data_IF_417499568524
#
_entry.id   IF_417499568524
#
_cell.length_a   1.000
_cell.length_b   1.000
_cell.length_c   1.000
_cell.angle_alpha   90.00
_cell.angle_beta   90.00
_cell.angle_gamma   90.00
#
_symmetry.space_group_name_H-M   'P 1'
#
loop_
_entity.id
_entity.type
_entity.pdbx_description
1 polymer ?
#
# COMPACT_ATOMS: atom_id res chain seq x y z
N UNK A 1 21.06 7.52 12.36
CA UNK A 1 20.83 6.94 10.84
C UNK A 1 21.56 9.11 10.84
N UNK A 2 22.77 9.10 9.98
CA UNK A 2 22.81 10.48 9.64
C UNK A 2 22.66 10.95 8.24
N UNK A 3 22.30 12.18 7.84
CA UNK A 3 21.68 12.52 6.56
C UNK A 3 22.77 12.06 5.89
N UNK A 4 23.44 11.94 5.30
CA UNK A 4 24.23 11.22 4.44
C UNK A 4 24.12 9.82 4.15
N UNK A 5 23.70 8.98 5.30
CA UNK A 5 22.94 7.56 4.84
C UNK A 5 21.86 7.55 4.89
N UNK A 6 21.01 8.23 5.16
CA UNK A 6 19.85 8.39 4.84
C UNK A 6 19.60 8.93 2.74
N UNK A 7 20.12 9.94 2.56
CA UNK A 7 19.97 10.02 1.03
C UNK A 7 20.82 8.99 0.59
N UNK A 8 21.90 8.31 1.05
CA UNK A 8 21.99 7.19 -0.04
C UNK A 8 21.17 5.56 0.56
N UNK A 9 20.41 5.76 1.24
CA UNK A 9 19.48 4.97 1.81
C UNK A 9 18.21 4.90 0.71
N UNK A 10 17.84 6.18 0.32
CA UNK A 10 16.92 6.60 -0.62
C UNK A 10 17.08 6.42 -2.16
N UNK A 11 18.52 6.38 -2.28
CA UNK A 11 19.39 6.77 -3.52
C UNK A 11 18.69 5.15 -3.94
N UNK A 12 19.81 4.15 -2.84
CA UNK A 12 19.66 2.92 -3.17
C UNK A 12 18.38 1.97 -3.42
N UNK A 13 17.09 3.07 -2.79
CA UNK A 13 15.72 2.19 -3.03
C UNK A 13 15.34 2.32 -4.38
N UNK A 14 15.44 3.37 -4.81
CA UNK A 14 15.30 3.92 -6.46
C UNK A 14 15.37 3.32 -6.96
N UNK A 15 17.10 2.97 -7.02
CA UNK A 15 17.68 2.44 -8.15
C UNK A 15 17.26 0.54 -7.86
N UNK A 16 16.66 0.30 -7.26
CA UNK A 16 16.08 -1.39 -6.49
C UNK A 16 14.53 -1.46 -7.23
N UNK A 17 14.51 0.30 -8.14
CA UNK A 17 12.43 0.45 -8.00
C UNK A 17 12.63 0.31 -9.27
N UNK A 18 14.11 1.39 -10.26
CA UNK A 18 13.92 1.05 -11.46
C UNK A 18 14.29 -0.13 -12.11
N UNK A 19 15.11 -1.35 -11.32
CA UNK A 19 15.29 -2.19 -11.83
C UNK A 19 14.20 -3.09 -11.75
N UNK A 20 13.29 -2.95 -10.12
CA UNK A 20 12.11 -3.57 -10.51
C UNK A 20 10.96 -3.52 -11.50
N UNK A 21 10.94 -1.72 -12.16
CA UNK A 21 9.95 -1.41 -13.07
C UNK A 21 10.33 -2.51 -14.31
N UNK A 22 11.78 -2.75 -14.72
CA UNK A 22 11.89 -3.29 -15.80
C UNK A 22 11.38 -5.08 -15.70
N UNK A 23 11.72 -5.20 -14.46
CA UNK A 23 11.71 -6.97 -14.10
C UNK A 23 10.21 -7.37 -14.35
N UNK A 24 9.40 -6.59 -13.37
CA UNK A 24 7.81 -6.62 -13.53
C UNK A 24 6.72 -6.10 -14.69
N UNK A 25 7.37 -5.66 -15.39
CA UNK A 25 6.73 -4.92 -16.51
C UNK A 25 5.73 -6.22 -17.04
N UNK A 26 6.08 -7.38 -17.17
CA UNK A 26 5.36 -8.78 -18.20
C UNK A 26 3.93 -8.72 -17.36
N UNK A 27 4.00 -8.90 -15.59
CA UNK A 27 3.37 -9.32 -15.11
C UNK A 27 2.22 -8.49 -14.50
N UNK A 28 2.28 -6.96 -14.74
CA UNK A 28 1.29 -6.17 -14.39
C UNK A 28 0.43 -5.57 -15.32
N UNK A 29 -0.15 -5.01 -14.97
CA UNK A 29 -1.01 -3.32 -16.12
C UNK A 29 0.06 -1.86 -15.30
N UNK A 30 0.23 -1.14 -16.05
CA UNK A 30 0.27 0.23 -16.18
C UNK A 30 -0.70 0.66 -15.91
N UNK A 31 -1.24 1.26 -15.05
CA UNK A 31 -2.13 1.73 -14.09
C UNK A 31 -2.66 3.30 -14.59
N UNK A 32 -3.95 3.55 -14.74
CA UNK A 32 -3.50 5.22 -15.17
C UNK A 32 -3.66 6.09 -14.57
N UNK A 33 -3.30 7.30 -14.62
CA UNK A 33 -2.95 8.55 -14.13
C UNK A 33 -4.34 9.36 -14.58
N UNK A 34 -5.38 9.02 -13.76
CA UNK A 34 -6.76 9.66 -13.86
C UNK A 34 -6.71 10.93 -13.68
N UNK A 35 -6.77 11.80 -14.77
CA UNK A 35 -6.73 13.91 -14.01
C UNK A 35 -8.58 13.56 -14.29
N UNK A 36 -9.04 14.50 -12.48
CA UNK A 36 -10.50 14.72 -12.37
C UNK A 36 -10.58 16.15 -12.15
N UNK A 37 -11.34 16.80 -13.46
CA UNK A 37 -12.08 18.25 -13.41
C UNK A 37 -12.56 18.46 -12.06
N UNK A 38 -13.25 17.46 -11.56
CA UNK A 38 -14.14 17.56 -10.58
C UNK A 38 -13.61 18.09 -9.43
N UNK A 39 -12.04 17.02 -8.89
CA UNK A 39 -11.43 17.22 -7.96
C UNK A 39 -10.47 18.47 -7.87
N UNK A 40 -10.23 18.64 -9.67
CA UNK A 40 -9.40 20.17 -10.05
C UNK A 40 -10.10 21.27 -9.61
N UNK A 41 -11.48 21.03 -10.11
CA UNK A 41 -12.19 22.83 -9.50
C UNK A 41 -12.15 22.87 -7.65
N UNK A 42 -12.93 21.28 -7.49
CA UNK A 42 -13.02 21.75 -5.82
C UNK A 42 -11.85 22.13 -5.21
N UNK A 43 -10.36 21.72 -5.72
CA UNK A 43 -9.16 21.92 -4.75
C UNK A 43 -8.74 23.72 -5.44
N UNK A 44 -8.67 23.69 -6.50
CA UNK A 44 -8.08 24.99 -7.35
C UNK A 44 -6.40 24.34 -7.31
N UNK A 45 -6.65 22.87 -8.06
CA UNK A 45 -5.43 21.91 -8.50
C UNK A 45 -5.10 21.23 -9.28
N UNK A 46 -4.15 21.02 -10.02
CA UNK A 46 -4.10 19.81 -11.24
C UNK A 46 -4.50 18.30 -10.52
N UNK A 47 -5.18 17.93 -10.08
CA UNK A 47 -5.65 16.21 -9.25
C UNK A 47 -5.50 15.40 -10.18
N UNK A 48 -4.54 14.29 -9.96
CA UNK A 48 -4.33 12.99 -10.36
C UNK A 48 -4.52 12.17 -9.91
N UNK A 49 -4.86 11.32 -10.28
CA UNK A 49 -5.37 9.92 -8.78
C UNK A 49 -4.73 8.93 -9.89
N UNK A 50 -3.63 8.08 -9.12
CA UNK A 50 -2.57 6.47 -9.81
C UNK A 50 -3.69 5.70 -9.26
N UNK A 51 -4.36 4.94 -10.32
CA UNK A 51 -5.86 4.05 -9.86
C UNK A 51 -4.77 2.78 -9.96
N UNK A 52 -4.66 2.28 -8.58
CA UNK A 52 -4.01 0.90 -8.54
C UNK A 52 -5.23 0.04 -7.73
N UNK A 53 -5.74 0.66 -7.58
CA UNK A 53 -7.75 0.13 -7.29
C UNK A 53 -7.91 -0.93 -9.14
N UNK A 54 -7.22 -0.67 -10.00
CA UNK A 54 -7.61 -1.08 -11.28
C UNK A 54 -6.40 -1.80 -12.10
N UNK A 55 -5.78 -2.21 -10.98
CA UNK A 55 -4.51 -3.53 -10.83
C UNK A 55 -5.13 -4.74 -11.17
N UNK A 56 -4.35 -5.68 -11.67
CA UNK A 56 -5.10 -7.21 -11.97
C UNK A 56 -5.49 -7.78 -10.42
N UNK A 57 -5.16 -7.68 -9.25
CA UNK A 57 -5.37 -8.15 -8.08
C UNK A 57 -6.58 -7.05 -7.27
N UNK A 58 -7.02 -5.54 -7.99
CA UNK A 58 -7.45 -4.63 -7.21
C UNK A 58 -6.75 -3.99 -5.93
N UNK A 59 -5.31 -4.07 -6.06
CA UNK A 59 -4.67 -3.39 -5.55
C UNK A 59 -3.10 -3.34 -5.91
N UNK A 60 -2.42 -2.26 -5.67
CA UNK A 60 -0.57 -2.08 -5.98
C UNK A 60 -0.05 -3.24 -5.53
N UNK A 61 -0.36 -4.03 -4.06
CA UNK A 61 0.20 -5.19 -3.81
C UNK A 61 1.17 -6.25 -4.45
N UNK A 62 0.18 -6.30 -5.75
CA UNK A 62 0.82 -7.04 -6.93
C UNK A 62 2.16 -6.75 -7.37
N UNK A 63 2.98 -5.45 -7.68
CA UNK A 63 3.64 -5.50 -7.63
C UNK A 63 4.95 -5.58 -7.24
N UNK A 64 5.03 -5.40 -5.71
CA UNK A 64 5.57 -6.07 -4.48
C UNK A 64 6.00 -7.93 -4.67
N UNK A 65 5.09 -7.80 -4.07
CA UNK A 65 4.98 -9.27 -4.31
C UNK A 65 5.63 -10.33 -6.10
N UNK A 66 5.40 -9.57 -7.09
CA UNK A 66 5.73 -10.27 -8.31
C UNK A 66 6.87 -9.55 -8.64
N UNK A 67 7.63 -8.53 -8.00
CA UNK A 67 9.05 -8.37 -7.49
C UNK A 67 10.02 -9.09 -7.04
N UNK A 68 9.27 -9.47 -5.79
CA UNK A 68 10.02 -10.55 -4.69
C UNK A 68 10.24 -11.87 -4.98
N UNK A 69 9.00 -12.57 -5.66
CA UNK A 69 8.92 -13.70 -6.11
C UNK A 69 10.08 -14.28 -7.64
N UNK A 70 10.28 -13.15 -8.50
CA UNK A 70 11.20 -12.73 -9.73
C UNK A 70 12.47 -13.36 -8.82
N UNK A 71 12.83 -12.02 -7.82
CA UNK A 71 14.18 -12.31 -7.00
C UNK A 71 14.51 -13.28 -6.01
N UNK A 72 13.64 -14.36 -6.23
CA UNK A 72 14.35 -15.74 -5.59
C UNK A 72 15.11 -16.70 -6.13
N UNK A 73 16.07 -17.09 -5.23
CA UNK A 73 17.10 -18.09 -5.79
C UNK A 73 16.40 -18.91 -6.68
N UNK A 74 17.10 -20.22 -7.64
CA UNK A 74 16.23 -21.15 -8.02
C UNK A 74 15.87 -22.01 -7.01
N UNK A 75 16.63 -22.20 -5.71
CA UNK A 75 16.35 -22.88 -4.67
C UNK A 75 14.98 -23.01 -3.99
N UNK A 76 15.26 -21.74 -3.50
CA UNK A 76 13.79 -20.74 -3.37
C UNK A 76 12.86 -20.65 -3.94
N UNK A 77 12.82 -20.98 -5.47
CA UNK A 77 11.59 -20.78 -5.79
C UNK A 77 11.07 -22.38 -5.95
N UNK A 78 12.14 -23.79 -6.53
CA UNK A 78 11.21 -24.84 -6.44
C UNK A 78 11.31 -25.05 -4.90
N UNK A 79 11.58 -24.62 -3.44
CA UNK A 79 11.24 -24.68 -2.19
C UNK A 79 9.66 -24.29 -2.05
N UNK A 80 9.11 -22.83 -2.83
CA UNK A 80 7.94 -22.14 -2.52
C UNK A 80 8.20 -21.23 -1.88
N UNK A 81 7.03 -20.98 -1.54
CA UNK A 81 6.25 -19.36 -0.88
C UNK A 81 5.60 -19.65 0.26
N UNK A 82 5.76 -18.60 1.61
CA UNK A 82 4.69 -18.66 2.43
C UNK A 82 4.16 -16.83 2.92
N UNK A 83 3.12 -17.14 2.83
CA UNK A 83 2.31 -15.33 3.61
C UNK A 83 1.63 -15.25 4.59
N UNK A 84 1.32 -14.50 5.45
CA UNK A 84 0.39 -14.55 6.25
C UNK A 84 -0.62 -13.25 5.84
N UNK A 85 -1.57 -13.56 5.41
CA UNK A 85 -2.94 -12.70 5.12
C UNK A 85 -4.06 -12.69 4.27
N UNK A 86 -5.02 -12.62 5.17
CA UNK A 86 -6.41 -12.55 4.47
C UNK A 86 -6.52 -11.55 3.25
N UNK A 87 -6.05 -10.53 3.31
CA UNK A 87 -6.14 -9.07 2.41
C UNK A 87 -5.86 -9.21 1.11
N UNK A 88 -5.51 -8.08 0.52
CA UNK A 88 -4.61 -7.38 -0.84
C UNK A 88 -3.25 -8.50 -0.95
N UNK A 89 -2.61 -8.28 0.37
CA UNK A 89 -0.95 -8.89 -0.22
C UNK A 89 -1.12 -10.42 -0.25
N UNK A 90 -2.14 -10.70 0.38
CA UNK A 90 -2.32 -12.63 0.11
C UNK A 90 -3.14 -12.77 -1.36
N UNK A 91 -3.96 -12.10 -1.86
CA UNK A 91 -4.50 -12.21 -3.21
C UNK A 91 -3.28 -11.54 -4.15
N UNK A 92 -2.37 -10.79 -3.60
CA UNK A 92 -1.10 -10.50 -4.63
C UNK A 92 -0.26 -11.55 -4.73
N UNK A 93 0.08 -12.03 -3.80
CA UNK A 93 1.04 -13.84 -3.53
C UNK A 93 0.42 -15.14 -4.65
N UNK A 94 -0.80 -15.03 -3.98
CA UNK A 94 -1.29 -16.06 -5.07
C UNK A 94 -1.11 -15.70 -6.34
N UNK A 95 -1.64 -14.72 -6.87
CA UNK A 95 -1.54 -14.48 -8.49
C UNK A 95 -0.27 -14.60 -8.81
N UNK A 96 1.03 -13.99 -7.93
CA UNK A 96 2.22 -13.79 -8.47
C UNK A 96 2.57 -15.14 -8.64
N UNK A 97 2.34 -16.42 -7.55
CA UNK A 97 2.54 -17.47 -7.60
C UNK A 97 2.03 -18.53 -8.85
N UNK A 98 0.90 -17.91 -9.31
CA UNK A 98 -0.24 -18.81 -10.08
C UNK A 98 0.61 -18.16 -11.97
N UNK A 99 1.29 -17.03 -11.49
CA UNK A 99 2.09 -16.38 -12.81
C UNK A 99 3.35 -16.88 -13.31
N UNK A 100 4.04 -17.33 -12.18
CA UNK A 100 5.22 -17.88 -12.08
C UNK A 100 5.75 -19.40 -11.97
N UNK A 101 3.81 -19.92 -11.64
CA UNK A 101 4.32 -21.21 -11.61
C UNK A 101 5.04 -22.15 -10.43
N UNK A 102 4.82 -21.10 -9.47
CA UNK A 102 5.31 -21.39 -8.42
C UNK A 102 4.16 -22.13 -7.07
N UNK A 103 4.38 -22.75 -6.29
CA UNK A 103 4.00 -23.33 -5.08
C UNK A 103 4.24 -22.52 -4.26
N UNK A 104 3.00 -22.70 -3.14
CA UNK A 104 3.08 -21.52 -1.91
C UNK A 104 1.83 -22.02 -1.04
N UNK A 105 1.74 -21.40 0.21
CA UNK A 105 0.73 -21.63 1.32
C UNK A 105 0.28 -20.17 1.81
N UNK A 106 -0.71 -19.70 1.92
CA UNK A 106 -1.24 -18.44 2.46
C UNK A 106 -2.09 -18.94 3.73
N UNK A 107 -1.43 -18.59 4.98
CA UNK A 107 -2.34 -18.29 6.21
C UNK A 107 -2.92 -17.23 6.32
N UNK A 108 -4.25 -17.74 7.16
CA UNK A 108 -5.49 -16.89 7.09
C UNK A 108 -6.26 -16.77 8.85
N UNK A 109 -6.33 -15.68 9.54
CA UNK A 109 -7.32 -16.21 10.40
C UNK A 109 -8.33 -17.12 10.27
N UNK A 110 -8.59 -17.92 11.49
CA UNK A 110 -10.01 -18.81 11.32
C UNK A 110 -10.96 -18.06 11.51
N UNK A 111 -11.05 -16.93 11.59
CA UNK A 111 -12.43 -15.91 11.29
C UNK A 111 -12.13 -15.69 10.11
N UNK A 112 -11.59 -15.56 9.00
CA UNK A 112 -11.37 -15.09 7.56
C UNK A 112 -12.80 -15.24 6.87
N UNK A 113 -13.48 -13.90 6.59
CA UNK A 113 -14.68 -14.35 5.76
C UNK A 113 -14.67 -15.08 4.68
N UNK A 114 -15.71 -15.85 4.00
CA UNK A 114 -15.74 -16.97 2.89
C UNK A 114 -14.97 -15.78 1.48
N UNK A 115 -15.61 -14.84 1.38
CA UNK A 115 -15.37 -13.44 0.21
C UNK A 115 -13.58 -13.38 -0.23
N UNK A 116 -12.99 -13.29 1.13
CA UNK A 116 -11.66 -12.98 1.51
C UNK A 116 -10.92 -14.09 1.28
N UNK A 117 -11.49 -15.77 1.55
CA UNK A 117 -10.71 -17.34 1.04
C UNK A 117 -10.99 -16.95 -0.62
N UNK A 118 -11.75 -17.17 -0.99
CA UNK A 118 -12.56 -17.40 -2.57
C UNK A 118 -11.24 -16.20 -3.45
N UNK A 119 -11.15 -15.14 -3.11
CA UNK A 119 -10.17 -13.95 -3.52
C UNK A 119 -9.46 -14.62 -4.15
N UNK A 120 -8.43 -14.87 -2.84
CA UNK A 120 -7.31 -15.75 -2.96
C UNK A 120 -7.42 -17.35 -3.67
N UNK A 121 -7.99 -17.72 -3.65
CA UNK A 121 -8.09 -19.52 -4.27
C UNK A 121 -8.70 -18.78 -5.89
N UNK A 122 -8.92 -17.94 -5.80
CA UNK A 122 -9.48 -17.39 -7.50
C UNK A 122 -8.41 -17.38 -8.15
N UNK A 123 -6.93 -16.97 -7.58
CA UNK A 123 -5.85 -17.04 -8.01
C UNK A 123 -4.73 -18.22 -7.92
N UNK A 124 -5.58 -19.63 -7.63
CA UNK A 124 -5.07 -20.92 -6.91
C UNK A 124 -4.21 -20.90 -5.81
N UNK A 125 -4.38 -20.00 -5.02
CA UNK A 125 -3.84 -20.00 -3.25
C UNK A 125 -4.28 -20.72 -2.75
N UNK A 126 -3.10 -22.27 -2.46
CA UNK A 126 -3.84 -22.82 -1.17
C UNK A 126 -3.56 -21.81 -0.16
N UNK A 127 -5.09 -22.27 0.68
CA UNK A 127 -5.13 -21.05 1.88
C UNK A 127 -5.05 -22.37 2.88
N UNK A 128 -4.33 -21.85 4.17
CA UNK A 128 -4.52 -22.76 5.48
C UNK A 128 -4.52 -21.84 6.51
N UNK A 129 -5.76 -22.33 7.58
CA UNK A 129 -6.14 -21.56 8.33
C UNK A 129 -5.51 -21.71 9.86
N UNK A 130 -4.81 -21.06 10.73
CA UNK A 130 -4.28 -20.64 11.69
C UNK A 130 -4.49 -19.39 12.50
N UNK A 131 -4.71 -19.48 14.13
CA UNK A 131 -4.66 -18.42 14.92
C UNK A 131 -5.98 -17.59 15.08
N UNK A 132 -6.32 -16.06 16.03
CA UNK A 132 -7.59 -15.98 16.01
C UNK A 132 -7.21 -14.44 15.43
N UNK A 133 -5.93 -13.95 14.55
CA UNK A 133 -5.64 -12.70 14.56
C UNK A 133 -4.68 -12.77 13.56
N UNK A 134 -4.41 -11.58 12.91
CA UNK A 134 -3.18 -10.96 12.21
C UNK A 134 -1.92 -11.58 12.56
N UNK A 135 -1.52 -11.06 13.77
CA UNK A 135 -0.16 -11.46 14.40
C UNK A 135 -0.31 -13.08 14.79
N UNK A 136 -0.38 -13.65 15.13
CA UNK A 136 -0.72 -14.86 15.56
C UNK A 136 -0.55 -15.71 14.17
N UNK A 137 -1.30 -15.48 13.01
CA UNK A 137 -1.14 -15.85 11.57
C UNK A 137 -0.20 -15.82 11.09
N UNK A 138 0.60 -14.61 11.30
CA UNK A 138 1.94 -14.58 10.79
C UNK A 138 2.92 -14.90 11.51
N UNK A 139 2.75 -14.67 12.86
CA UNK A 139 4.01 -15.28 13.49
C UNK A 139 4.11 -16.85 13.29
N UNK A 140 2.99 -17.54 13.35
CA UNK A 140 2.74 -19.05 12.38
C UNK A 140 3.57 -19.04 11.23
N UNK A 141 3.38 -18.28 10.39
CA UNK A 141 3.52 -18.07 8.76
C UNK A 141 4.80 -18.51 8.75
N UNK A 142 5.69 -17.13 9.78
CA UNK A 142 7.33 -17.59 9.79
C UNK A 142 8.01 -18.48 9.94
N UNK A 143 7.29 -19.00 11.36
CA UNK A 143 8.07 -20.56 12.11
C UNK A 143 7.75 -21.57 10.59
N UNK A 144 6.39 -21.65 10.27
CA UNK A 144 6.45 -22.75 9.07
C UNK A 144 7.20 -22.64 8.03
N UNK A 145 7.74 -21.16 7.56
CA UNK A 145 8.81 -21.19 6.34
C UNK A 145 9.76 -21.64 6.85
N UNK A 146 10.29 -20.87 8.28
CA UNK A 146 11.45 -21.58 8.85
C UNK A 146 12.13 -22.73 9.05
N UNK A 147 10.90 -24.16 9.32
CA UNK A 147 10.62 -25.02 9.57
C UNK A 147 10.94 -25.93 8.29
N UNK A 148 9.99 -25.31 7.31
CA UNK A 148 10.39 -26.09 5.69
C UNK A 148 11.12 -25.53 5.07
N UNK A 149 11.69 -25.09 5.17
CA UNK A 149 12.87 -24.07 4.19
C UNK A 149 12.44 -23.46 3.01
N UNK A 150 10.89 -23.13 3.32
CA UNK A 150 9.91 -22.02 2.05
C UNK A 150 10.23 -20.72 2.55
N UNK A 151 10.60 -19.87 1.55
CA UNK A 151 10.69 -18.59 1.76
C UNK A 151 9.05 -18.13 2.46
N UNK A 152 9.80 -17.18 3.14
CA UNK A 152 8.41 -16.33 4.02
C UNK A 152 8.28 -14.87 3.21
N UNK A 153 7.23 -14.17 2.48
CA UNK A 153 6.80 -12.83 1.90
C UNK A 153 6.24 -12.10 2.95
N UNK A 154 6.57 -10.94 3.04
CA UNK A 154 6.87 -10.26 3.59
C UNK A 154 5.71 -9.10 3.20
N UNK A 155 4.49 -8.18 3.75
CA UNK A 155 3.64 -7.24 3.10
C UNK A 155 4.70 -6.46 2.87
N UNK A 156 5.45 -5.15 3.62
CA UNK A 156 5.97 -4.18 3.25
C UNK A 156 7.77 -4.52 4.01
N UNK A 157 7.89 -5.01 4.75
CA UNK A 157 9.08 -5.12 5.46
C UNK A 157 10.00 -6.42 4.61
N UNK A 158 10.84 -5.97 3.59
CA UNK A 158 11.55 -6.65 2.25
C UNK A 158 11.70 -5.42 1.37
N UNK A 159 13.12 -5.58 1.07
CA UNK A 159 13.65 -4.60 0.22
C UNK A 159 13.13 -4.66 -1.45
N UNK A 160 12.98 -5.68 -1.94
CA UNK A 160 12.33 -5.92 -2.85
C UNK A 160 10.93 -5.91 -3.21
N UNK A 161 10.00 -6.36 -2.04
CA UNK A 161 8.62 -5.41 -1.89
C UNK A 161 8.74 -4.34 -2.25
N UNK A 162 9.62 -3.61 -1.44
CA UNK A 162 9.45 -2.09 -1.15
C UNK A 162 9.69 -1.46 -2.84
N UNK A 163 10.59 -2.20 -3.71
CA UNK A 163 11.13 -1.88 -4.58
C UNK A 163 10.01 -2.17 -5.79
N UNK A 164 8.99 -3.01 -5.88
CA UNK A 164 8.15 -2.92 -6.66
C UNK A 164 7.36 -2.27 -6.46
N UNK A 165 6.54 -2.04 -4.84
CA UNK A 165 5.53 -0.82 -4.95
C UNK A 165 6.46 0.50 -5.58
N UNK A 166 7.56 0.59 -5.00
CA UNK A 166 7.86 2.11 -5.91
C UNK A 166 7.84 2.22 -7.38
N UNK A 167 7.93 0.98 -7.94
CA UNK A 167 7.41 1.45 -9.76
C UNK A 167 6.51 2.06 -9.98
N UNK A 168 5.20 2.15 -8.59
CA UNK A 168 4.45 2.82 -8.93
C UNK A 168 4.73 4.86 -9.34
N UNK A 169 5.98 4.53 -8.06
CA UNK A 169 6.72 6.39 -8.47
C UNK A 169 7.41 6.26 -9.36
N UNK A 170 7.57 5.21 -9.91
CA UNK A 170 8.39 5.24 -11.43
C UNK A 170 7.65 5.90 -12.60
N UNK A 171 6.35 5.32 -12.90
CA UNK A 171 5.25 5.52 -13.83
C UNK A 171 4.83 6.87 -13.19
N UNK A 172 4.54 7.28 -11.97
CA UNK A 172 4.68 9.18 -11.73
C UNK A 172 5.37 10.02 -12.06
N UNK A 173 6.53 9.57 -11.94
CA UNK A 173 7.57 10.30 -12.67
C UNK A 173 7.55 10.93 -14.21
N UNK A 174 7.34 9.62 -14.69
CA UNK A 174 7.24 9.44 -16.34
C UNK A 174 6.11 10.57 -16.90
N UNK A 175 4.77 9.89 -15.93
CA UNK A 175 3.43 10.50 -16.76
C UNK A 175 3.20 12.30 -16.30
N UNK A 176 3.87 12.51 -15.32
CA UNK A 176 3.78 13.96 -14.29
C UNK A 176 5.42 14.88 -13.58
N UNK A 177 6.27 14.72 -15.11
CA UNK A 177 7.68 14.90 -14.80
C UNK A 177 7.47 16.45 -13.75
N UNK A 178 6.67 17.29 -13.94
CA UNK A 178 6.92 18.65 -13.14
C UNK A 178 5.53 18.40 -11.85
N UNK A 179 5.63 17.14 -10.85
CA UNK A 179 4.87 16.84 -10.06
C UNK A 179 5.07 17.88 -8.94
N UNK A 180 4.27 18.26 -7.98
CA UNK A 180 4.39 19.30 -7.08
C UNK A 180 4.57 18.20 -5.46
N UNK A 181 3.79 17.23 -5.10
CA UNK A 181 3.30 16.91 -4.44
C UNK A 181 2.29 15.11 -4.48
N UNK A 182 2.55 14.51 -3.93
CA UNK A 182 2.00 12.81 -3.54
C UNK A 182 1.19 12.75 -2.21
N UNK A 183 0.66 12.02 -2.08
CA UNK A 183 -0.51 11.33 -1.45
C UNK A 183 -0.59 10.26 -1.35
N UNK A 184 -0.14 9.07 0.10
CA UNK A 184 -0.05 8.18 0.25
C UNK A 184 -0.24 7.59 1.28
N UNK A 185 -1.08 6.27 1.23
CA UNK A 185 -1.49 5.92 2.43
C UNK A 185 -0.27 5.25 3.09
N UNK A 186 -0.32 5.11 4.69
CA UNK A 186 0.67 4.37 5.14
C UNK A 186 0.07 3.32 6.24
N UNK A 187 0.37 2.53 6.08
CA UNK A 187 0.31 1.17 7.44
C UNK A 187 1.62 0.78 7.26
N UNK A 188 2.65 -0.39 6.96
CA UNK A 188 3.91 -0.85 7.20
C UNK A 188 4.53 0.09 6.90
N UNK A 189 4.17 1.05 5.71
CA UNK A 189 5.29 1.85 4.80
C UNK A 189 6.15 1.50 3.65
N UNK A 190 5.67 0.44 3.22
CA UNK A 190 6.74 -0.04 1.89
C UNK A 190 5.78 0.59 0.64
N UNK A 191 4.73 1.29 0.47
CA UNK A 191 4.24 1.42 -0.77
C UNK A 191 5.17 3.40 -0.87
N UNK A 192 4.70 4.03 0.65
CA UNK A 192 5.18 5.32 0.97
C UNK A 192 6.89 5.35 0.58
N UNK A 193 7.38 4.40 1.32
CA UNK A 193 9.27 3.63 0.64
C UNK A 193 9.33 3.76 -0.07
N UNK A 194 9.04 3.50 -1.05
CA UNK A 194 9.38 3.00 -2.70
C UNK A 194 8.95 4.35 -3.26
N UNK A 195 7.61 4.62 -3.63
CA UNK A 195 7.44 5.72 -4.07
C UNK A 195 7.96 7.27 -3.77
N UNK A 196 8.31 7.48 -2.63
CA UNK A 196 9.09 8.28 -1.76
C UNK A 196 10.26 8.49 -2.71
N UNK A 197 11.05 7.16 -2.01
CA UNK A 197 12.13 6.91 -2.51
C UNK A 197 12.28 7.41 -4.24
N UNK A 198 11.72 6.92 -4.95
CA UNK A 198 11.88 7.61 -6.04
C UNK A 198 11.71 8.66 -7.02
N UNK A 199 10.58 9.19 -6.07
CA UNK A 199 10.40 10.80 -6.49
C UNK A 199 10.95 11.92 -5.99
N UNK A 200 11.78 11.71 -4.52
CA UNK A 200 12.81 11.87 -3.87
C UNK A 200 14.18 12.15 -4.44
N UNK A 201 14.29 11.16 -5.27
CA UNK A 201 15.80 10.93 -5.96
C UNK A 201 15.57 11.63 -7.16
N UNK A 202 14.07 11.63 -7.70
CA UNK A 202 13.81 12.22 -9.19
C UNK A 202 13.83 14.08 -9.02
N UNK A 203 13.62 14.69 -7.95
CA UNK A 203 13.36 16.03 -7.44
C UNK A 203 13.31 15.85 -6.06
N UNK A 204 13.82 16.59 -5.41
CA UNK A 204 14.42 16.25 -3.69
C UNK A 204 12.76 17.68 -3.03
N UNK A 205 12.08 18.11 -4.10
CA UNK A 205 11.25 19.46 -3.75
C UNK A 205 9.78 19.00 -3.51
N UNK A 206 9.66 17.35 -4.08
CA UNK A 206 8.08 17.00 -4.29
C UNK A 206 7.79 16.22 -2.70
N UNK A 207 6.70 17.06 -2.21
CA UNK A 207 6.23 17.27 -1.21
C UNK A 207 5.42 15.80 -0.93
N UNK A 208 6.25 14.85 -0.01
CA UNK A 208 5.60 13.54 0.25
C UNK A 208 4.62 13.53 1.23
N UNK A 209 3.20 13.47 1.55
CA UNK A 209 2.16 13.31 2.57
C UNK A 209 2.00 12.08 3.09
N UNK A 210 2.43 11.49 3.77
CA UNK A 210 2.31 10.38 4.19
C UNK A 210 1.07 10.34 5.29
N UNK A 211 -0.09 9.69 4.85
CA UNK A 211 -1.35 9.74 5.26
C UNK A 211 -1.90 8.50 6.19
N UNK A 212 -2.52 8.41 7.50
CA UNK A 212 -3.17 7.41 8.13
C UNK A 212 -4.31 7.89 8.47
N UNK A 213 -5.16 6.86 9.12
CA UNK A 213 -6.27 6.72 9.60
C UNK A 213 -6.13 6.87 11.21
N UNK A 214 -7.07 7.91 11.99
CA UNK A 214 -6.78 7.91 13.50
C UNK A 214 -6.86 6.80 14.40
N UNK A 215 -7.87 5.88 14.24
CA UNK A 215 -7.58 4.98 14.75
C UNK A 215 -6.41 3.77 14.32
N UNK A 216 -5.24 4.23 13.62
CA UNK A 216 -4.08 3.54 13.35
C UNK A 216 -3.19 4.20 12.90
N UNK A 217 -2.71 5.30 13.31
CA UNK A 217 -1.61 6.46 13.07
C UNK A 217 -0.03 5.66 13.50
N UNK A 218 0.45 4.24 13.45
CA UNK A 218 1.47 3.77 13.94
C UNK A 218 2.78 4.42 13.74
N UNK A 219 2.69 4.55 12.14
CA UNK A 219 3.82 5.09 11.87
C UNK A 219 3.99 6.32 12.07
N UNK A 220 3.15 7.44 11.59
CA UNK A 220 3.10 8.67 12.41
C UNK A 220 3.93 8.87 13.80
N UNK A 221 3.19 8.10 14.57
CA UNK A 221 3.41 8.28 16.07
C UNK A 221 5.23 7.49 16.03
N UNK A 222 5.48 6.55 15.64
CA UNK A 222 6.65 6.16 15.62
C UNK A 222 7.30 6.88 14.96
N UNK A 223 7.82 8.00 14.03
CA UNK A 223 8.42 8.65 13.20
C UNK A 223 8.34 10.15 14.43
N UNK A 224 7.33 10.40 15.21
CA UNK A 224 7.42 11.47 16.19
C UNK A 224 8.36 10.87 17.45
N UNK A 225 8.25 9.88 17.48
CA UNK A 225 8.98 9.49 18.99
C UNK A 225 10.05 8.77 18.46
N UNK A 226 10.45 8.91 17.31
CA UNK A 226 12.34 8.79 16.80
C UNK A 226 12.16 6.94 16.70
N UNK A 227 11.16 6.24 16.98
CA UNK A 227 11.59 5.04 17.00
C UNK A 227 10.02 3.90 16.86
N UNK A 228 10.11 2.89 16.48
CA UNK A 228 9.07 2.41 16.66
C UNK A 228 8.08 1.85 18.13
N UNK A 229 7.07 2.41 17.60
CA UNK A 229 5.84 2.48 19.15
C UNK A 229 5.36 0.79 18.56
N UNK A 230 4.97 0.69 19.90
CA UNK A 230 4.34 -0.59 20.26
C UNK A 230 2.62 0.04 20.62
N UNK A 231 1.68 0.33 19.99
CA UNK A 231 0.48 0.61 20.48
C UNK A 231 -0.64 0.02 19.64
N UNK A 232 -1.94 -0.15 20.15
CA UNK A 232 -2.76 -1.30 19.79
C UNK A 232 -3.46 0.33 18.91
N UNK A 233 -4.26 -0.27 17.74
CA UNK A 233 -4.81 -0.12 16.68
C UNK A 233 -6.65 0.10 17.18
N UNK A 234 -7.23 0.74 16.60
CA UNK A 234 -8.76 0.78 16.78
C UNK A 234 -9.68 0.36 15.27
N UNK A 235 -10.62 -0.21 15.09
CA UNK A 235 -11.20 -0.46 14.61
C UNK A 235 -11.20 0.64 13.07
N UNK A 236 -10.96 0.18 12.20
CA UNK A 236 -10.70 1.23 11.13
C UNK A 236 -11.79 0.92 9.28
N UNK A 237 -12.42 1.80 8.66
CA UNK A 237 -12.54 1.50 7.01
C UNK A 237 -11.44 1.08 6.24
N UNK A 238 -10.14 1.59 6.71
CA UNK A 238 -8.60 1.45 6.64
C UNK A 238 -7.73 0.03 6.63
N UNK A 239 -8.60 -1.36 7.02
CA UNK A 239 -8.25 -2.17 6.60
C UNK A 239 -6.87 -2.86 6.26
N UNK A 240 -6.25 -2.02 5.47
CA UNK A 240 -5.20 -2.26 4.10
C UNK A 240 -3.90 -1.34 5.00
N UNK A 241 -4.09 -0.42 5.92
CA UNK A 241 -3.26 0.22 6.88
C UNK A 241 -3.02 -0.07 8.52
N UNK A 242 -4.29 -0.90 8.82
CA UNK A 242 -4.05 -0.93 10.05
C UNK A 242 -3.15 -2.23 10.42
N UNK A 243 -3.22 -1.93 11.61
CA UNK A 243 -2.09 -3.13 12.32
C UNK A 243 -0.50 -2.65 12.43
N UNK A 244 0.34 -3.41 13.76
CA UNK A 244 1.44 -3.21 13.48
C UNK A 244 3.05 -2.37 12.97
N UNK A 245 3.91 -2.12 13.43
CA UNK A 245 5.12 -2.48 12.38
C UNK A 245 6.20 -3.02 13.67
N UNK A 246 6.28 -4.04 12.73
CA UNK A 246 7.63 -4.44 12.65
C UNK A 246 8.80 -4.03 13.31
N UNK A 247 9.16 -4.31 14.89
CA UNK A 247 10.22 -4.02 15.47
C UNK A 247 11.66 -4.21 14.50
N UNK A 248 12.17 -3.17 13.84
CA UNK A 248 13.33 -3.07 12.80
C UNK A 248 13.19 -3.24 11.37
N UNK A 249 12.07 -2.97 10.99
CA UNK A 249 11.12 -2.70 9.78
C UNK A 249 11.85 -1.50 9.24
N UNK A 250 12.99 -1.86 8.03
CA UNK A 250 13.61 -1.43 7.41
C UNK A 250 12.92 -0.25 6.71
N UNK A 251 11.12 -0.10 6.28
CA UNK A 251 10.47 0.75 5.80
C UNK A 251 10.47 2.20 6.90
N UNK A 252 10.66 1.94 8.21
CA UNK A 252 10.38 2.65 9.21
C UNK A 252 11.46 3.94 8.61
N UNK A 253 13.15 3.83 8.87
CA UNK A 253 14.31 4.82 8.98
C UNK A 253 13.57 5.29 7.01
N UNK A 254 13.51 4.64 6.09
CA UNK A 254 13.05 5.33 5.09
C UNK A 254 11.69 5.79 5.01
N UNK A 255 10.42 5.42 5.28
CA UNK A 255 9.28 6.48 5.54
C UNK A 255 9.80 7.97 6.08
N UNK A 256 10.31 7.48 7.66
CA UNK A 256 10.98 8.99 8.00
C UNK A 256 11.78 9.97 7.03
N UNK A 257 12.38 9.47 6.08
CA UNK A 257 13.51 10.21 4.95
C UNK A 257 12.65 10.61 4.49
N UNK A 258 11.48 9.85 3.75
CA UNK A 258 10.62 10.45 2.29
C UNK A 258 9.34 11.03 2.67
N UNK A 259 9.01 11.21 4.04
CA UNK A 259 8.07 12.05 4.32
C UNK A 259 8.00 12.97 4.91
N UNK A 260 7.40 14.34 4.22
CA UNK A 260 7.48 15.35 4.64
C UNK A 260 6.52 16.10 5.55
N UNK A 261 5.27 15.33 5.86
CA UNK A 261 4.14 15.77 6.65
C UNK A 261 3.13 13.84 6.66
N UNK A 262 2.75 13.83 8.04
CA UNK A 262 2.00 12.63 8.20
C UNK A 262 0.68 13.82 8.21
N UNK A 263 -0.41 13.65 7.42
CA UNK A 263 -1.47 13.70 7.94
C UNK A 263 -2.75 12.24 8.29
N UNK A 264 -3.43 12.94 8.98
CA UNK A 264 -4.15 11.74 9.66
C UNK A 264 -5.62 12.25 9.50
N UNK A 265 -6.27 11.51 9.29
CA UNK A 265 -7.62 11.65 8.98
C UNK A 265 -8.77 10.82 10.08
N UNK A 266 -9.67 11.01 10.32
CA UNK A 266 -10.95 10.85 11.01
C UNK A 266 -11.70 9.34 10.00
N UNK A 267 -12.26 8.60 10.77
CA UNK A 267 -13.41 7.37 10.05
C UNK A 267 -14.25 8.47 8.97
N UNK A 268 -14.94 9.37 9.51
CA UNK A 268 -15.84 9.96 8.87
C UNK A 268 -15.41 10.75 7.93
N UNK A 269 -14.01 11.27 8.09
CA UNK A 269 -13.51 12.17 6.79
C UNK A 269 -12.86 11.45 5.33
N UNK A 270 -12.72 10.07 6.02
CA UNK A 270 -12.40 8.61 4.98
C UNK A 270 -13.85 8.19 4.05
N UNK A 271 -14.93 8.08 4.82
CA UNK A 271 -16.14 7.70 4.47
C UNK A 271 -16.92 8.68 3.44
N UNK A 272 -16.61 10.10 3.79
CA UNK A 272 -17.16 11.30 3.15
C UNK A 272 -16.10 11.47 1.74
N UNK A 273 -14.47 10.99 1.85
CA UNK A 273 -13.39 11.16 0.58
C UNK A 273 -13.99 10.01 -0.23
N UNK A 274 -14.46 8.70 0.43
CA UNK A 274 -15.07 7.67 -0.49
C UNK A 274 -15.75 7.87 -0.89
N UNK A 275 -17.63 8.34 -0.69
CA UNK A 275 -18.28 8.90 -1.56
C UNK A 275 -18.01 9.57 -2.43
N UNK A 276 -17.34 10.77 -2.12
CA UNK A 276 -17.13 11.91 -2.50
C UNK A 276 -16.28 11.29 -4.31
N UNK A 277 -15.33 10.63 -4.14
CA UNK A 277 -14.57 9.70 -5.06
C UNK A 277 -15.46 9.16 -6.12
N UNK A 278 -16.02 8.09 -5.52
CA UNK A 278 -17.14 7.35 -6.18
C UNK A 278 -18.25 7.92 -7.08
N UNK A 279 -18.76 9.10 -6.54
CA UNK A 279 -19.59 9.64 -7.06
C UNK A 279 -19.04 10.60 -8.34
N UNK A 280 -17.73 11.02 -8.20
CA UNK A 280 -17.00 11.88 -9.25
C UNK A 280 -16.41 11.08 -10.47
N UNK A 281 -15.32 10.15 -9.89
CA UNK A 281 -14.46 9.04 -10.88
C UNK A 281 -15.07 8.47 -10.83
N UNK A 282 -16.20 7.21 -9.85
CA UNK A 282 -17.61 6.27 -11.14
C UNK A 282 -16.58 4.79 -10.20
N UNK A 283 -15.51 4.86 -9.89
CA UNK A 283 -14.62 3.65 -9.53
C UNK A 283 -14.80 2.95 -7.81
N UNK A 284 -15.47 1.99 -7.69
CA UNK A 284 -14.82 1.76 -6.10
C UNK A 284 -13.64 2.05 -5.47
N UNK A 285 -13.65 2.26 -3.81
CA UNK A 285 -12.25 2.42 -3.80
C UNK A 285 -12.58 1.80 -2.25
N UNK A 286 -11.41 1.03 -1.75
CA UNK A 286 -11.08 0.46 -0.35
C UNK A 286 -11.01 1.93 0.79
N UNK A 287 -11.19 1.49 1.98
CA UNK A 287 -10.91 2.64 2.98
C UNK A 287 -9.23 2.89 3.10
N UNK A 288 -8.27 2.14 2.45
CA UNK A 288 -6.92 2.79 2.72
C UNK A 288 -6.88 3.92 1.42
N UNK A 289 -7.08 3.49 0.24
CA UNK A 289 -7.24 4.49 -0.47
C UNK A 289 -8.08 5.94 -0.22
N UNK A 290 -9.39 5.73 0.26
CA UNK A 290 -9.97 6.96 1.20
C UNK A 290 -9.16 7.58 1.79
N UNK A 291 -8.54 6.97 2.32
CA UNK A 291 -7.27 8.01 3.72
C UNK A 291 -6.31 8.47 3.01
N UNK A 292 -5.99 8.32 1.98
CA UNK A 292 -5.37 9.21 0.77
C UNK A 292 -6.16 10.43 0.53
N UNK A 293 -6.86 9.88 -0.15
CA UNK A 293 -8.05 11.29 -0.90
C UNK A 293 -8.61 11.95 0.34
N UNK A 294 -9.28 11.75 1.44
CA UNK A 294 -9.43 12.50 2.93
C UNK A 294 -8.12 13.54 3.17
N UNK A 295 -7.39 12.80 3.46
CA UNK A 295 -5.61 13.97 3.57
C UNK A 295 -5.47 14.59 2.30
N UNK A 296 -5.21 14.47 1.02
CA UNK A 296 -5.69 15.44 0.44
C UNK A 296 -6.95 16.67 0.40
N UNK A 297 -8.01 16.55 0.90
CA UNK A 297 -9.30 17.26 0.71
C UNK A 297 -8.59 18.16 2.33
N UNK A 298 -7.95 17.58 3.20
CA UNK A 298 -7.91 18.10 4.39
C UNK A 298 -6.65 19.33 4.01
N UNK A 299 -6.02 19.07 3.00
CA UNK A 299 -4.87 19.98 2.69
C UNK A 299 -5.01 20.71 1.40
N UNK A 300 -6.33 21.09 1.00
CA UNK A 300 -6.69 21.96 -0.32
C UNK A 300 -6.16 23.18 -0.20
N UNK A 301 -6.42 23.58 0.57
CA UNK A 301 -5.65 25.17 1.08
C UNK A 301 -4.30 25.75 0.59
N UNK A 302 -3.28 24.44 0.84
CA UNK A 302 -2.19 24.35 0.28
C UNK A 302 -1.19 23.96 -1.18
N UNK A 303 -2.71 23.35 -2.03
CA UNK A 303 -2.35 22.71 -3.06
C UNK A 303 -2.60 23.73 -4.10
N UNK A 304 -2.98 24.87 -3.97
CA UNK A 304 -3.53 25.44 -4.82
C UNK A 304 -2.62 25.65 -6.08
N UNK A 305 -2.97 26.00 -7.32
CA UNK A 305 -2.08 25.86 -8.46
C UNK A 305 -0.90 24.46 -8.88
N UNK A 306 -0.99 23.70 -7.54
CA UNK A 306 0.06 22.46 -7.70
C UNK A 306 -0.25 21.34 -8.86
N UNK A 307 0.43 21.03 -9.18
CA UNK A 307 0.33 19.67 -9.61
C UNK A 307 0.34 18.35 -8.79
N UNK A 308 -0.82 17.26 -8.56
CA UNK A 308 -0.79 16.69 -7.03
C UNK A 308 -0.79 15.36 -7.58
N UNK A 309 -0.18 14.10 -7.21
CA UNK A 309 -0.57 12.93 -7.71
C UNK A 309 -1.68 12.26 -5.99
N UNK A 310 -2.30 11.58 -6.22
CA UNK A 310 -3.29 10.92 -4.71
C UNK A 310 -3.07 8.86 -5.41
N UNK A 311 -2.44 8.44 -4.53
CA UNK A 311 -2.40 7.21 -4.57
C UNK A 311 -3.91 6.17 -4.35
N UNK A 312 -4.64 5.87 -5.46
CA UNK A 312 -5.66 4.99 -4.86
C UNK A 312 -5.07 3.66 -4.89
N UNK A 313 -4.78 3.40 -4.03
CA UNK A 313 -3.54 1.96 -3.50
C UNK A 313 -4.41 0.75 -3.40
N UNK A 314 -6.19 1.09 -3.77
CA UNK A 314 -6.26 -0.45 -3.88
C UNK A 314 -8.34 -0.21 -4.05
N UNK A 315 -9.00 -1.28 -4.37
CA UNK A 315 -10.52 -0.70 -4.50
C UNK A 315 -11.15 -2.05 -3.38
N UNK A 316 -10.21 -3.02 -2.83
CA UNK A 316 -11.11 -4.44 -2.69
C UNK A 316 -11.66 -4.20 -0.81
N UNK A 317 -12.87 -3.26 -1.21
CA UNK A 317 -14.14 -3.25 -0.19
C UNK A 317 -15.20 -4.54 0.03
N UNK A 318 -15.25 -4.78 1.19
CA UNK A 318 -16.04 -5.61 1.50
C UNK A 318 -18.11 -4.83 0.80
N UNK A 319 -18.82 -5.99 0.50
CA UNK A 319 -20.68 -5.16 0.26
C UNK A 319 -20.57 -4.51 1.63
N UNK A 320 -20.17 -5.12 2.54
CA UNK A 320 -20.35 -4.32 4.29
C UNK A 320 -19.91 -3.16 4.39
N UNK A 321 -18.76 -2.65 3.93
CA UNK A 321 -18.32 -1.91 4.19
C UNK A 321 -18.91 -0.67 3.16
N UNK A 322 -18.93 -0.86 1.73
CA UNK A 322 -19.43 -0.43 0.83
C UNK A 322 -21.03 0.18 1.50
N UNK A 323 -21.43 -0.72 1.68
CA UNK A 323 -22.97 -0.44 2.74
C UNK A 323 -23.09 1.11 3.40
N UNK A 324 -22.12 0.51 4.40
CA UNK A 324 -21.79 1.57 5.69
C UNK A 324 -21.56 3.04 5.30
N UNK A 325 -20.32 2.99 4.23
CA UNK A 325 -19.67 4.00 3.20
C UNK A 325 -21.24 4.63 2.93
N UNK A 326 -21.81 3.87 2.29
CA UNK A 326 -22.88 4.46 1.39
C UNK A 326 -24.09 5.33 2.29
N UNK A 327 -24.74 4.67 3.34
CA UNK A 327 -25.73 4.64 4.44
C UNK A 327 -25.05 6.06 5.21
N UNK A 328 -24.24 6.49 5.22
CA UNK A 328 -24.11 7.60 5.96
C UNK A 328 -24.06 8.68 5.40
N UNK A 329 -24.44 9.06 3.88
CA UNK A 329 -25.00 9.97 2.80
C UNK A 329 -26.36 10.66 4.33
N UNK A 330 -26.85 9.72 4.32
CA UNK A 330 -28.34 10.22 5.18
C UNK A 330 -28.62 11.00 6.37
N UNK A 331 -27.66 10.90 7.32
CA UNK A 331 -27.36 12.06 8.45
C UNK A 331 -27.16 12.90 8.36
N UNK A 332 -26.44 13.83 7.04
CA UNK A 332 -25.80 15.10 6.65
C UNK A 332 -26.54 16.02 6.51
N UNK A 333 -28.09 16.09 6.64
CA UNK A 333 -28.76 16.88 6.12
C UNK A 333 -29.96 17.85 7.14
#
# INVERSE_FOLDING_TARGET
>A
MTRSELITLIAATAGRCEAAALRIAPYIRDTELHCSSAFNELIGANIHFKMENRQRTGSFKLRGAVNRLLTLTDEQRVAGCVTASSGNHGAAVACAMQGLKMDGVIFVPEATSSAKIEKIRRYGGEVRFFGSDGLDTETHARDYANSHGLFYVSPYNDEEVIAGQGTCGIEIAQMLPAIDAVFVAVGGGGLVSGIGSVLKTHNPDIRIFACQPQASAIMAHSVAAGRIVDMPGDETLSDGTAGGIEQGAITFPITRAVADEFVIVTEAQIAAAMRLFMNNVGDTIEGAAGVAVAAMLQRAEVLSGQTVAVIICGGNISDEQLAQVSSGAEEAH
#
